data_IF_918702936164
#
_entry.id   IF_918702936164
#
_cell.length_a   1.000
_cell.length_b   1.000
_cell.length_c   1.000
_cell.angle_alpha   90.00
_cell.angle_beta   90.00
_cell.angle_gamma   90.00
#
_symmetry.space_group_name_H-M   'P 1'
#
loop_
_entity.id
_entity.type
_entity.pdbx_description
1 polymer ?
#
# COMPACT_ATOMS: atom_id res chain seq x y z
N UNK A 1 -4.88 -11.31 -1.29
CA UNK A 1 -4.46 -9.82 -1.12
C UNK A 1 -3.27 -10.17 -0.31
N UNK A 2 -2.42 -10.84 -0.67
CA UNK A 2 -1.30 -11.02 0.47
C UNK A 2 -0.55 -9.76 0.57
N UNK A 3 -0.64 -9.03 1.60
CA UNK A 3 -0.06 -7.82 2.14
C UNK A 3 1.17 -9.14 2.14
N UNK A 4 2.31 -8.09 0.96
CA UNK A 4 3.64 -8.60 0.95
C UNK A 4 3.91 -8.37 2.67
N UNK A 5 4.05 -9.57 3.27
CA UNK A 5 5.16 -9.18 4.50
C UNK A 5 6.34 -8.26 4.35
N UNK A 6 7.09 -7.67 3.45
CA UNK A 6 8.39 -7.10 3.69
C UNK A 6 8.05 -5.47 4.43
N UNK A 7 6.80 -5.09 4.86
CA UNK A 7 6.93 -3.85 5.56
C UNK A 7 7.10 -3.51 6.66
N UNK A 8 7.55 -5.40 7.62
CA UNK A 8 7.73 -5.33 9.28
C UNK A 8 9.06 -4.33 9.51
N UNK A 9 9.54 -3.68 8.23
CA UNK A 9 11.07 -2.81 8.45
C UNK A 9 10.35 -1.46 8.28
N UNK A 10 9.29 -0.96 7.86
CA UNK A 10 8.61 0.72 7.61
C UNK A 10 8.24 1.05 8.61
N UNK A 11 9.39 1.80 9.69
CA UNK A 11 8.51 2.67 10.41
C UNK A 11 7.40 3.53 9.75
N UNK A 12 6.11 3.11 10.53
CA UNK A 12 4.82 3.83 10.87
C UNK A 12 4.85 5.53 9.99
N UNK A 13 5.65 6.45 9.80
CA UNK A 13 5.91 7.47 9.27
C UNK A 13 5.87 7.83 7.55
N UNK A 14 6.98 6.33 7.20
CA UNK A 14 7.74 6.14 6.35
C UNK A 14 6.73 5.33 4.84
N UNK A 15 5.97 4.32 5.50
CA UNK A 15 5.25 4.42 4.17
C UNK A 15 3.79 4.78 3.50
N UNK A 16 3.05 6.18 4.46
CA UNK A 16 2.06 6.88 3.78
C UNK A 16 3.31 7.98 2.79
N UNK A 17 4.94 8.31 2.85
CA UNK A 17 5.22 9.18 2.06
C UNK A 17 5.93 8.11 1.15
N UNK A 18 6.60 7.16 1.50
CA UNK A 18 6.91 6.35 0.31
C UNK A 18 5.78 6.28 -0.77
N UNK A 19 4.70 6.57 -0.17
CA UNK A 19 3.31 6.42 -1.23
C UNK A 19 3.58 7.76 -2.13
N UNK A 20 3.27 8.79 -1.78
CA UNK A 20 3.45 10.65 -1.60
C UNK A 20 4.90 10.51 -2.65
N UNK A 21 5.63 9.66 -2.31
CA UNK A 21 6.86 9.75 -3.38
C UNK A 21 6.50 8.95 -4.70
N UNK A 22 6.01 7.79 -4.43
CA UNK A 22 5.53 7.21 -5.61
C UNK A 22 5.12 7.75 -6.57
N UNK A 23 4.25 8.79 -6.50
CA UNK A 23 3.06 9.92 -7.29
C UNK A 23 4.23 10.83 -8.08
N UNK A 24 5.16 10.99 -7.75
CA UNK A 24 6.30 12.19 -8.15
C UNK A 24 7.38 10.84 -8.97
N UNK A 25 7.43 10.16 -8.34
CA UNK A 25 8.43 8.86 -8.97
C UNK A 25 7.67 7.89 -10.64
N UNK A 26 6.25 8.06 -10.65
CA UNK A 26 5.82 6.90 -11.16
C UNK A 26 6.17 7.27 -12.92
N UNK A 27 6.34 8.98 -13.15
CA UNK A 27 6.87 8.54 -14.50
C UNK A 27 8.34 9.16 -14.39
N UNK A 28 9.24 7.70 -14.17
CA UNK A 28 10.52 7.54 -13.91
C UNK A 28 10.82 5.86 -14.89
N UNK A 29 10.96 5.93 -15.36
CA UNK A 29 11.08 4.79 -15.70
C UNK A 29 11.77 3.68 -14.64
N UNK A 30 11.38 2.59 -14.33
CA UNK A 30 11.60 1.63 -13.52
C UNK A 30 13.29 1.61 -14.06
N UNK A 31 13.98 1.97 -13.84
CA UNK A 31 15.43 2.18 -14.25
C UNK A 31 16.60 2.52 -12.88
N UNK A 32 17.41 1.74 -11.87
CA UNK A 32 18.20 2.07 -10.86
C UNK A 32 18.71 3.15 -10.95
N UNK A 33 18.37 4.07 -10.11
CA UNK A 33 19.79 4.87 -9.97
C UNK A 33 21.13 4.59 -8.92
N UNK A 34 21.61 3.30 -9.53
CA UNK A 34 22.92 3.12 -8.21
C UNK A 34 23.38 2.82 -10.06
N UNK A 35 23.41 3.12 -11.09
CA UNK A 35 24.26 2.97 -11.95
C UNK A 35 25.47 3.78 -12.15
N UNK A 36 26.53 3.15 -12.79
CA UNK A 36 28.23 3.56 -12.24
C UNK A 36 27.85 4.70 -13.52
N UNK A 37 29.06 5.72 -13.41
CA UNK A 37 28.42 7.21 -13.73
C UNK A 37 28.53 7.15 -15.64
N UNK A 38 28.82 6.12 -15.90
CA UNK A 38 28.60 5.95 -17.38
C UNK A 38 26.75 5.05 -17.62
N UNK A 39 26.77 4.62 -17.11
CA UNK A 39 25.30 3.94 -17.09
C UNK A 39 24.29 5.26 -16.88
N UNK A 40 24.44 6.27 -16.16
CA UNK A 40 23.46 7.29 -16.00
C UNK A 40 23.48 8.10 -17.03
N UNK A 41 24.55 8.61 -17.58
CA UNK A 41 24.63 9.31 -18.87
C UNK A 41 23.59 8.69 -20.11
N UNK A 42 24.01 7.44 -20.20
CA UNK A 42 23.20 6.47 -21.43
C UNK A 42 22.04 6.68 -21.10
N UNK A 43 21.23 6.09 -19.70
CA UNK A 43 19.63 6.49 -19.42
C UNK A 43 19.69 8.24 -19.69
N UNK A 44 20.52 9.39 -18.93
CA UNK A 44 19.99 10.68 -19.60
C UNK A 44 20.36 10.98 -20.87
N UNK A 45 20.22 10.16 -21.79
CA UNK A 45 20.70 10.44 -23.26
C UNK A 45 19.01 9.69 -23.92
N UNK A 46 18.97 9.03 -23.74
CA UNK A 46 17.79 7.67 -23.97
C UNK A 46 16.47 8.73 -23.55
N UNK A 47 16.53 9.64 -22.68
CA UNK A 47 15.02 10.20 -22.00
C UNK A 47 14.65 11.16 -23.20
N UNK A 48 13.31 11.43 -23.91
CA UNK A 48 12.90 12.12 -24.73
C UNK A 48 12.89 13.65 -23.90
N UNK A 49 12.84 14.62 -24.84
CA UNK A 49 12.86 16.16 -24.54
C UNK A 49 11.84 16.25 -23.14
N UNK A 50 10.15 15.81 -23.28
CA UNK A 50 9.49 16.09 -22.19
C UNK A 50 9.98 15.42 -21.29
N UNK A 51 10.28 13.98 -21.00
CA UNK A 51 11.25 12.97 -19.71
C UNK A 51 12.33 14.16 -19.46
N UNK A 52 12.91 14.61 -20.05
CA UNK A 52 14.11 15.63 -19.87
C UNK A 52 13.53 16.75 -18.57
N UNK A 53 12.22 17.26 -19.65
CA UNK A 53 11.85 18.72 -18.48
C UNK A 53 11.32 17.74 -17.24
N UNK A 54 10.55 17.18 -17.75
CA UNK A 54 9.65 16.12 -16.24
C UNK A 54 11.31 16.37 -14.65
N UNK A 55 12.50 15.81 -15.40
CA UNK A 55 13.56 15.24 -14.79
C UNK A 55 14.17 16.52 -13.85
N UNK A 56 14.40 17.30 -14.84
CA UNK A 56 15.07 18.86 -14.61
C UNK A 56 13.57 19.37 -13.19
N UNK A 57 12.64 19.57 -13.46
CA UNK A 57 11.56 20.22 -12.56
C UNK A 57 11.28 19.56 -11.57
N UNK A 58 11.56 17.85 -11.65
CA UNK A 58 11.58 17.10 -10.55
C UNK A 58 12.59 17.64 -9.65
N UNK A 59 14.25 18.10 -9.86
CA UNK A 59 15.47 18.32 -9.69
C UNK A 59 15.73 19.63 -9.26
N UNK A 60 14.42 20.35 -9.42
CA UNK A 60 14.69 22.06 -9.25
C UNK A 60 13.67 21.70 -7.70
N UNK A 61 12.46 21.18 -7.81
CA UNK A 61 11.92 21.01 -6.65
C UNK A 61 12.56 20.25 -5.49
N UNK A 62 13.47 18.98 -5.89
CA UNK A 62 14.10 19.03 -4.88
C UNK A 62 15.54 19.87 -4.16
N UNK A 63 16.16 20.60 -5.02
CA UNK A 63 16.92 21.40 -4.61
C UNK A 63 16.36 22.57 -3.75
N UNK A 64 14.95 22.47 -3.53
CA UNK A 64 14.06 23.68 -2.50
C UNK A 64 13.80 23.05 -1.57
N UNK A 65 14.21 21.61 -1.20
CA UNK A 65 13.67 20.80 -0.12
C UNK A 65 14.96 21.21 0.78
N UNK A 66 14.23 21.12 1.86
CA UNK A 66 14.83 21.42 3.36
C UNK A 66 15.58 20.09 3.85
N UNK A 67 16.96 20.50 4.44
CA UNK A 67 17.54 19.13 4.92
C UNK A 67 17.27 18.31 5.32
N UNK A 68 16.12 18.27 6.54
CA UNK A 68 15.11 16.82 7.24
C UNK A 68 14.49 16.40 5.68
N UNK A 69 13.62 16.93 4.36
CA UNK A 69 12.85 16.46 3.77
C UNK A 69 14.22 15.46 2.99
N UNK A 70 15.17 16.37 2.17
CA UNK A 70 16.16 15.59 1.59
C UNK A 70 16.67 14.10 2.20
N UNK A 71 16.97 14.40 3.42
CA UNK A 71 17.22 13.39 4.55
C UNK A 71 16.20 12.10 4.43
N UNK A 72 15.07 12.46 4.30
CA UNK A 72 13.46 11.40 3.84
C UNK A 72 13.58 10.63 2.87
N UNK A 73 13.56 11.54 1.76
CA UNK A 73 13.59 10.96 0.45
C UNK A 73 14.93 10.27 0.24
N UNK A 74 15.99 10.92 0.14
CA UNK A 74 17.65 9.50 0.47
C UNK A 74 16.84 8.86 0.53
N UNK A 75 16.74 8.31 2.05
CA UNK A 75 16.17 7.04 2.91
C UNK A 75 15.03 6.32 2.18
N UNK A 76 14.30 7.12 1.37
CA UNK A 76 12.96 6.49 1.28
C UNK A 76 13.83 5.80 -0.18
N UNK A 77 14.43 6.31 -1.04
CA UNK A 77 15.13 6.54 -2.30
C UNK A 77 16.08 5.00 -2.36
N UNK A 78 17.20 5.12 -1.30
CA UNK A 78 17.73 3.96 -0.79
C UNK A 78 17.04 2.72 -0.55
N UNK A 79 16.26 2.87 -0.03
CA UNK A 79 15.09 1.89 -0.08
C UNK A 79 14.10 1.22 -0.86
N UNK A 80 14.02 2.00 -2.03
CA UNK A 80 13.26 1.67 -3.16
C UNK A 80 14.41 1.11 -4.36
N UNK A 81 15.50 1.26 -3.99
CA UNK A 81 16.84 0.60 -4.94
C UNK A 81 16.66 -0.67 -4.51
N UNK A 82 16.93 -1.04 -3.15
CA UNK A 82 16.59 -2.35 -2.24
C UNK A 82 15.55 -3.03 -2.29
N UNK A 83 14.25 -2.76 -2.96
CA UNK A 83 13.47 -3.51 -3.71
C UNK A 83 13.20 -4.44 -4.82
N UNK A 84 12.92 -5.43 -4.81
CA UNK A 84 12.67 -6.23 -5.93
C UNK A 84 11.63 -6.21 -7.05
N UNK A 85 12.21 -6.70 -8.09
CA UNK A 85 10.86 -6.57 -9.25
C UNK A 85 9.67 -6.42 -8.91
N UNK A 86 9.01 -7.41 -8.07
CA UNK A 86 8.08 -7.38 -7.56
C UNK A 86 7.45 -6.85 -6.47
N UNK A 87 7.88 -6.11 -5.43
CA UNK A 87 7.57 -5.18 -4.47
C UNK A 87 7.66 -3.65 -5.37
N UNK A 88 8.17 -3.45 -6.30
CA UNK A 88 8.67 -2.53 -6.89
C UNK A 88 7.36 -2.00 -7.78
N UNK A 89 6.64 -2.74 -8.76
CA UNK A 89 5.29 -3.17 -9.52
C UNK A 89 4.14 -3.14 -8.16
N UNK A 90 4.33 -3.89 -7.34
CA UNK A 90 3.40 -3.86 -6.24
C UNK A 90 2.49 -2.56 -5.60
N UNK A 91 4.01 -1.78 -5.39
CA UNK A 91 4.24 0.13 -5.04
C UNK A 91 3.67 0.55 -6.08
N UNK A 92 3.84 0.53 -7.42
CA UNK A 92 3.15 1.24 -8.58
C UNK A 92 1.71 1.06 -8.69
N UNK A 93 1.04 -0.51 -8.88
CA UNK A 93 -0.42 -0.73 -8.73
C UNK A 93 -0.64 0.17 -7.93
N UNK A 94 -0.81 0.18 -6.36
CA UNK A 94 -0.96 0.58 -5.25
C UNK A 94 -1.36 2.16 -5.11
N UNK A 95 -0.20 2.88 -5.88
CA UNK A 95 -0.09 4.53 -6.32
C UNK A 95 -1.12 4.98 -7.28
N UNK A 96 -1.13 3.74 -8.14
CA UNK A 96 -2.29 4.24 -9.50
C UNK A 96 -3.56 4.48 -9.13
N UNK A 97 -3.65 3.03 -7.86
CA UNK A 97 -5.25 3.23 -7.59
C UNK A 97 -5.48 4.19 -6.93
N UNK A 98 -4.30 5.03 -5.54
CA UNK A 98 -4.71 5.90 -5.13
C UNK A 98 -4.80 7.03 -5.86
N UNK A 99 -4.21 7.30 -7.06
CA UNK A 99 -4.45 8.00 -7.68
C UNK A 99 -5.65 8.35 -8.33
N UNK A 100 -6.25 7.42 -8.44
CA UNK A 100 -8.18 7.64 -9.42
C UNK A 100 -8.90 7.52 -7.89
N UNK A 101 -8.12 7.47 -6.76
CA UNK A 101 -9.13 7.11 -5.32
C UNK A 101 -9.69 8.78 -5.25
N UNK A 102 -11.10 9.09 -5.06
CA UNK A 102 -12.03 9.97 -4.86
C UNK A 102 -11.74 10.34 -3.48
N UNK A 103 -11.62 11.72 -2.74
CA UNK A 103 -11.64 12.26 -1.47
C UNK A 103 -12.27 11.86 -0.83
N UNK A 104 -13.20 10.97 -0.47
CA UNK A 104 -14.15 9.98 0.25
C UNK A 104 -13.54 8.75 0.74
N UNK A 105 -12.94 8.22 -0.62
CA UNK A 105 -12.56 6.77 -0.91
C UNK A 105 -10.45 6.97 0.02
N UNK A 106 -10.27 8.08 -0.14
CA UNK A 106 -8.66 8.31 0.40
C UNK A 106 -9.16 8.56 1.71
N UNK A 107 -10.10 9.58 2.39
CA UNK A 107 -10.07 10.05 3.80
C UNK A 107 -10.63 8.25 4.38
N UNK A 108 -11.27 7.61 3.81
CA UNK A 108 -11.59 6.44 4.43
C UNK A 108 -10.82 5.33 4.57
N UNK A 109 -9.89 5.26 3.51
CA UNK A 109 -8.66 4.57 3.56
C UNK A 109 -7.69 4.52 4.47
N UNK A 110 -7.51 6.33 4.96
CA UNK A 110 -6.43 6.77 5.61
C UNK A 110 -7.15 6.52 7.00
N UNK A 111 -8.26 6.76 7.44
CA UNK A 111 -9.05 6.56 9.03
C UNK A 111 -8.95 4.82 9.09
N UNK A 112 -9.03 4.16 7.99
CA UNK A 112 -8.72 2.50 8.59
C UNK A 112 -7.55 2.20 8.19
N UNK A 113 -6.73 3.03 8.27
CA UNK A 113 -5.29 2.48 8.16
C UNK A 113 -4.76 2.79 9.58
N UNK A 114 -4.83 4.15 9.44
CA UNK A 114 -4.67 4.48 11.01
C UNK A 114 -5.04 3.97 12.35
N UNK A 115 -6.39 3.12 12.43
CA UNK A 115 -6.67 2.25 13.26
C UNK A 115 -6.32 0.85 13.07
N UNK A 116 -5.83 0.65 11.80
CA UNK A 116 -4.91 -0.82 11.52
C UNK A 116 -3.54 -0.50 12.41
N UNK A 117 -2.88 0.38 12.35
CA UNK A 117 -1.72 0.47 12.62
C UNK A 117 -1.77 0.77 14.11
N UNK A 118 -2.78 1.13 15.09
CA UNK A 118 -2.89 0.99 16.88
C UNK A 118 -3.11 -0.29 17.04
N UNK A 119 -3.42 -1.61 16.00
CA UNK A 119 -3.58 -3.07 16.36
C UNK A 119 -2.48 -3.46 16.90
N UNK A 120 -2.49 -4.53 17.48
CA UNK A 120 -1.16 -5.65 18.22
C UNK A 120 -1.22 -6.48 16.90
N UNK A 121 0.10 -6.64 16.69
CA UNK A 121 0.48 -7.52 15.51
C UNK A 121 0.11 -8.93 15.62
N UNK A 122 -0.10 -9.54 16.43
CA UNK A 122 -1.36 -10.80 16.43
C UNK A 122 -2.58 -10.55 15.86
N UNK A 123 -2.89 -9.14 16.10
CA UNK A 123 -4.38 -8.57 15.34
C UNK A 123 -4.03 -8.48 14.08
N UNK A 124 -3.31 -7.39 13.98
CA UNK A 124 -3.01 -7.57 12.20
C UNK A 124 -2.78 -8.66 11.70
N UNK A 125 -2.19 -9.65 12.09
CA UNK A 125 -1.66 -11.28 11.56
C UNK A 125 -2.93 -11.25 11.02
N UNK A 126 -4.10 -11.89 12.16
CA UNK A 126 -4.95 -12.35 11.79
C UNK A 126 -6.02 -11.93 11.05
N UNK A 127 -6.37 -10.43 10.74
CA UNK A 127 -7.00 -9.59 9.96
C UNK A 127 -6.51 -9.90 8.27
N UNK A 128 -4.69 -9.87 8.81
CA UNK A 128 -4.25 -10.07 6.43
C UNK A 128 -4.69 -11.78 6.33
N UNK A 129 -4.57 -12.04 7.27
CA UNK A 129 -4.83 -13.80 6.89
C UNK A 129 -6.21 -14.01 6.68
N UNK A 130 -7.32 -13.24 7.65
CA UNK A 130 -9.03 -13.41 6.90
C UNK A 130 -9.09 -12.78 5.82
N UNK A 131 -8.45 -11.39 5.45
CA UNK A 131 -8.43 -10.76 4.35
C UNK A 131 -7.96 -11.66 2.69
N UNK A 132 -7.20 -12.44 3.12
CA UNK A 132 -6.33 -13.14 2.20
C UNK A 132 -7.08 -14.46 1.93
N UNK A 133 -7.65 -15.32 2.79
CA UNK A 133 -9.02 -15.88 2.55
C UNK A 133 -9.84 -15.33 2.19
N UNK A 134 -10.50 -14.60 2.48
CA UNK A 134 -11.77 -13.51 1.57
C UNK A 134 -11.55 -13.29 0.18
N UNK A 135 -10.33 -13.08 0.12
CA UNK A 135 -9.45 -12.43 -0.97
C UNK A 135 -9.55 -13.74 -2.21
N UNK A 136 -9.34 -14.85 -1.72
CA UNK A 136 -8.34 -16.27 -2.78
C UNK A 136 -10.14 -16.94 -2.73
N UNK A 137 -11.50 -16.38 -2.08
CA UNK A 137 -12.80 -17.23 -2.82
C UNK A 137 -13.30 -16.70 -3.78
N UNK A 138 -13.86 -17.86 -4.31
CA UNK A 138 -14.64 -17.12 -5.84
C UNK A 138 -15.54 -16.16 -5.16
N UNK A 139 -16.51 -15.37 -6.19
CA UNK A 139 -17.26 -13.96 -6.28
C UNK A 139 -18.38 -14.63 -5.27
N UNK A 140 -19.04 -15.77 -5.75
CA UNK A 140 -20.37 -16.52 -4.55
C UNK A 140 -20.19 -16.72 -3.18
N UNK A 141 -18.20 -17.11 -2.70
CA UNK A 141 -18.57 -17.27 -1.55
C UNK A 141 -18.04 -16.14 -1.03
N UNK A 142 -17.02 -15.15 -1.41
CA UNK A 142 -16.84 -13.92 -1.12
C UNK A 142 -18.34 -13.31 -0.67
N UNK A 143 -19.11 -13.29 -1.47
CA UNK A 143 -20.40 -12.65 -1.27
C UNK A 143 -21.16 -12.69 -0.11
N UNK A 144 -21.41 -14.20 -0.19
CA UNK A 144 -22.22 -14.86 0.72
C UNK A 144 -21.32 -14.76 2.26
N UNK A 145 -19.96 -14.72 2.32
CA UNK A 145 -19.50 -14.57 3.58
C UNK A 145 -19.27 -12.66 4.07
N UNK A 146 -19.27 -11.80 2.54
CA UNK A 146 -19.73 -10.35 3.61
C UNK A 146 -20.82 -10.10 3.89
N UNK A 147 -22.08 -10.83 3.11
CA UNK A 147 -23.59 -10.83 3.60
C UNK A 147 -23.45 -11.24 4.73
N UNK A 148 -22.66 -12.15 5.41
CA UNK A 148 -23.40 -12.52 6.56
C UNK A 148 -22.25 -11.88 8.05
N UNK A 149 -21.02 -11.33 7.25
CA UNK A 149 -20.00 -10.72 8.41
C UNK A 149 -20.68 -9.45 8.44
N UNK A 150 -21.57 -8.47 7.47
CA UNK A 150 -22.59 -7.33 7.62
C UNK A 150 -23.61 -8.16 8.76
N UNK A 151 -24.40 -9.03 8.52
CA UNK A 151 -25.24 -9.86 9.42
C UNK A 151 -25.27 -9.54 11.23
N UNK A 152 -23.85 -10.13 11.63
CA UNK A 152 -22.81 -10.66 12.21
C UNK A 152 -22.65 -9.08 13.09
N UNK A 153 -22.18 -8.42 12.42
CA UNK A 153 -22.58 -6.46 12.99
C UNK A 153 -23.13 -6.15 13.67
N UNK A 154 -25.02 -6.68 12.88
CA UNK A 154 -25.66 -6.17 13.21
C UNK A 154 -26.66 -6.36 14.56
N UNK A 155 -26.09 -7.73 14.73
CA UNK A 155 -26.32 -8.11 16.16
C UNK A 155 -26.06 -8.12 16.96
N UNK A 156 -27.12 -7.88 18.03
CA UNK A 156 -26.84 -7.40 19.44
C UNK A 156 -26.05 -9.02 19.82
N UNK A 157 -25.72 -8.45 21.52
CA UNK A 157 -25.71 -9.84 22.12
C UNK A 157 -26.26 -11.03 22.41
N UNK A 158 -27.50 -10.28 22.24
CA UNK A 158 -28.49 -11.96 22.80
C UNK A 158 -28.58 -12.53 21.41
N UNK A 159 -28.80 -11.55 20.15
CA UNK A 159 -29.12 -12.53 19.16
C UNK A 159 -28.00 -13.11 19.06
N UNK A 160 -26.42 -12.77 18.91
CA UNK A 160 -25.56 -13.44 18.90
C UNK A 160 -24.92 -14.66 19.82
N UNK A 161 -25.67 -14.81 20.57
CA UNK A 161 -25.75 -16.18 21.56
C UNK A 161 -26.84 -16.79 21.02
N UNK A 162 -28.09 -16.48 20.95
CA UNK A 162 -29.25 -17.27 19.86
C UNK A 162 -28.53 -17.73 19.25
N UNK A 163 -28.17 -17.06 18.45
CA UNK A 163 -27.58 -17.67 16.85
C UNK A 163 -26.40 -18.99 16.89
N UNK A 164 -25.71 -18.43 17.87
CA UNK A 164 -24.26 -19.39 18.24
C UNK A 164 -25.63 -20.90 18.76
N UNK A 165 -26.63 -20.80 19.67
CA UNK A 165 -27.09 -22.02 20.52
C UNK A 165 -27.68 -22.69 19.36
N UNK A 166 -28.42 -21.92 18.06
CA UNK A 166 -29.38 -22.58 17.00
C UNK A 166 -27.93 -23.38 15.77
N UNK A 167 -26.52 -22.51 15.95
CA UNK A 167 -26.12 -23.71 15.16
C UNK A 167 -25.43 -24.94 15.50
N UNK A 168 -25.68 -24.65 17.08
CA UNK A 168 -25.26 -26.07 18.29
C UNK A 168 -26.28 -26.99 18.05
N UNK A 169 -27.38 -26.96 17.82
CA UNK A 169 -28.42 -27.39 18.27
C UNK A 169 -29.33 -28.53 17.17
N UNK A 170 -28.64 -27.19 15.80
CA UNK A 170 -28.68 -28.07 14.33
C UNK A 170 -27.86 -28.70 13.66
N UNK A 171 -26.97 -28.97 14.95
CA UNK A 171 -25.38 -29.97 14.46
C UNK A 171 -25.71 -31.35 15.66
N UNK A 172 -26.94 -31.62 16.13
CA UNK A 172 -27.18 -32.33 16.62
C UNK A 172 -28.14 -33.48 15.97
#
# INVERSE_FOLDING_TARGET
MKFPQPLEKMTRREALATLMVCAAVAMIPAASFAAPKGEAVKRWESLTPEEREKALESFKKWQKLDGKSKKLLERRYKRWMDMSREQREFLKRNADRWKHMDGEERTWLMRNFKKWRTLSEKRQTRLSEMLDRLHKMNQENRSRTIKMLKRWRSLNQRERLELKRCLKDDCK
#
